data_IF_136144399270
#
_entry.id   IF_136144399270
#
_cell.length_a   1.000
_cell.length_b   1.000
_cell.length_c   1.000
_cell.angle_alpha   90.00
_cell.angle_beta   90.00
_cell.angle_gamma   90.00
#
_symmetry.space_group_name_H-M   'P 1'
#
loop_
_entity.id
_entity.type
_entity.pdbx_description
1 polymer ?
#
# COMPACT_ATOMS: atom_id res chain seq x y z
N UNK A 1 4.74 -1.20 -9.15
CA UNK A 1 3.89 -1.75 -9.53
C UNK A 1 2.67 -1.11 -9.73
N UNK A 2 1.98 -1.56 -11.03
CA UNK A 2 0.51 -1.19 -10.83
C UNK A 2 -0.27 -0.91 -9.72
N UNK A 3 -0.82 -0.17 -9.00
CA UNK A 3 -2.12 -0.24 -8.25
C UNK A 3 -3.60 -0.55 -8.56
N UNK A 4 -3.10 -1.02 -9.97
CA UNK A 4 -4.86 -1.16 -10.81
C UNK A 4 -5.15 -2.30 -9.80
N UNK A 5 -4.90 -2.97 -9.48
CA UNK A 5 -5.12 -4.65 -8.85
C UNK A 5 -5.59 -4.33 -6.86
N UNK A 6 -5.05 -3.36 -6.19
CA UNK A 6 -5.57 -3.00 -5.04
C UNK A 6 -6.79 -3.11 -5.12
N UNK A 7 -7.19 -3.47 -3.97
CA UNK A 7 -9.39 -3.64 -3.69
C UNK A 7 -9.17 -3.22 -2.24
N UNK A 8 -10.10 -1.93 -1.98
CA UNK A 8 -10.80 -1.34 -0.82
C UNK A 8 -11.66 -2.54 -0.38
N UNK A 9 -12.10 -2.38 1.26
CA UNK A 9 -12.51 -3.44 1.64
C UNK A 9 -13.89 -3.80 1.00
N UNK A 10 -14.77 -3.24 0.85
CA UNK A 10 -16.23 -3.11 0.05
C UNK A 10 -15.63 -4.38 -1.00
N UNK A 11 -15.07 -3.60 -1.73
CA UNK A 11 -14.59 -4.90 -2.88
C UNK A 11 -14.30 -6.06 -3.08
N UNK A 12 -13.14 -5.73 -1.86
CA UNK A 12 -12.41 -7.45 -1.26
C UNK A 12 -13.33 -7.67 -1.01
N UNK A 13 -14.86 -7.46 -0.07
CA UNK A 13 -15.94 -8.47 0.55
C UNK A 13 -16.65 -8.97 -0.48
N UNK A 14 -16.90 -7.72 -1.79
CA UNK A 14 -17.82 -8.56 -2.87
C UNK A 14 -17.04 -9.36 -3.56
N UNK A 15 -15.76 -9.87 -3.84
CA UNK A 15 -14.66 -10.58 -4.25
C UNK A 15 -14.70 -12.04 -4.09
N UNK A 16 -14.93 -12.01 -2.04
CA UNK A 16 -14.94 -12.88 -1.58
C UNK A 16 -16.08 -13.47 -1.66
N UNK A 17 -17.21 -12.65 -1.50
CA UNK A 17 -18.52 -13.22 -2.17
C UNK A 17 -18.51 -13.96 -3.59
N UNK A 18 -18.12 -13.69 -4.67
CA UNK A 18 -17.45 -13.97 -5.63
C UNK A 18 -16.94 -15.79 -5.82
N UNK A 19 -16.06 -15.29 -5.06
CA UNK A 19 -15.22 -16.78 -4.99
C UNK A 19 -16.00 -17.69 -4.54
N UNK A 20 -16.78 -17.26 -3.22
CA UNK A 20 -17.19 -18.21 -2.82
C UNK A 20 -18.68 -18.60 -3.39
N UNK A 21 -19.50 -18.08 -4.32
CA UNK A 21 -20.12 -18.55 -4.81
C UNK A 21 -20.23 -19.11 -5.99
N UNK A 22 -18.90 -19.06 -6.54
CA UNK A 22 -18.46 -19.72 -7.93
C UNK A 22 -17.81 -20.96 -7.55
N UNK A 23 -16.97 -21.25 -6.09
CA UNK A 23 -16.38 -22.36 -5.76
C UNK A 23 -17.56 -23.63 -5.48
N UNK A 24 -19.02 -22.73 -4.75
CA UNK A 24 -20.16 -23.58 -4.94
C UNK A 24 -21.11 -24.08 -5.67
N UNK A 25 -20.84 -23.49 -6.87
CA UNK A 25 -21.75 -23.63 -7.73
C UNK A 25 -21.02 -24.37 -8.96
N UNK A 26 -21.34 -25.17 -9.78
CA UNK A 26 -20.72 -26.57 -10.72
C UNK A 26 -20.97 -25.85 -11.87
N UNK A 27 -21.99 -24.69 -12.30
CA UNK A 27 -22.38 -23.48 -13.60
C UNK A 27 -21.62 -22.55 -13.68
N UNK A 28 -20.53 -22.23 -12.22
CA UNK A 28 -19.88 -21.06 -12.65
C UNK A 28 -18.75 -21.13 -13.57
N UNK A 29 -18.49 -20.10 -14.32
CA UNK A 29 -17.35 -20.31 -15.34
C UNK A 29 -16.31 -20.05 -14.35
N UNK A 30 -14.92 -21.36 -14.40
CA UNK A 30 -13.98 -21.50 -13.61
C UNK A 30 -12.89 -20.17 -13.81
N UNK A 31 -13.11 -19.28 -14.90
CA UNK A 31 -12.21 -18.59 -15.28
C UNK A 31 -12.79 -17.47 -14.01
N UNK A 32 -14.00 -17.09 -13.89
CA UNK A 32 -14.27 -16.15 -12.70
C UNK A 32 -13.83 -16.29 -11.11
N UNK A 33 -13.98 -18.01 -10.93
CA UNK A 33 -13.20 -18.71 -9.71
C UNK A 33 -11.75 -17.59 -10.08
N UNK A 34 -10.91 -18.65 -10.71
CA UNK A 34 -9.61 -17.86 -10.74
C UNK A 34 -9.14 -16.55 -10.63
N UNK A 35 -10.04 -15.81 -11.49
CA UNK A 35 -9.38 -14.77 -11.19
C UNK A 35 -10.26 -13.83 -10.05
N UNK A 36 -10.92 -14.21 -8.76
CA UNK A 36 -12.01 -13.91 -7.99
C UNK A 36 -10.71 -14.40 -7.03
N UNK A 37 -10.13 -15.49 -6.78
CA UNK A 37 -9.49 -16.08 -6.00
C UNK A 37 -8.13 -15.26 -6.07
N UNK A 38 -7.43 -15.01 -7.47
CA UNK A 38 -5.87 -14.35 -7.60
C UNK A 38 -5.83 -13.35 -7.07
N UNK A 39 -7.16 -12.21 -7.46
CA UNK A 39 -7.71 -10.73 -6.68
C UNK A 39 -7.41 -10.83 -5.25
N UNK A 40 -7.91 -11.62 -4.66
CA UNK A 40 -8.12 -12.09 -3.07
C UNK A 40 -6.72 -12.55 -2.49
N UNK A 41 -6.31 -13.82 -3.20
CA UNK A 41 -4.82 -13.94 -2.64
C UNK A 41 -3.92 -13.03 -2.97
N UNK A 42 -3.82 -11.79 -3.92
CA UNK A 42 -3.08 -10.62 -3.60
C UNK A 42 -3.60 -9.73 -2.83
N UNK A 43 -4.65 -8.90 -2.49
CA UNK A 43 -4.98 -8.33 -1.57
C UNK A 43 -4.32 -8.84 -0.03
N UNK A 44 -4.64 -10.05 -0.16
CA UNK A 44 -4.68 -10.66 1.38
C UNK A 44 -2.79 -10.80 1.02
N UNK A 45 -2.35 -11.02 0.75
CA UNK A 45 -0.52 -11.16 0.38
C UNK A 45 -0.08 -9.54 0.77
N UNK A 46 -0.81 -8.28 0.01
CA UNK A 46 -0.29 -7.24 0.17
C UNK A 46 -0.44 -6.70 1.60
N UNK A 47 -1.59 -7.03 2.17
CA UNK A 47 -2.11 -6.74 3.38
C UNK A 47 -1.40 -7.38 5.33
N UNK A 48 -1.09 -9.30 4.39
CA UNK A 48 -0.13 -9.51 5.39
C UNK A 48 1.45 -9.44 5.15
N UNK A 49 1.71 -8.84 4.23
CA UNK A 49 2.97 -8.70 3.97
C UNK A 49 3.63 -7.21 4.39
N UNK A 50 2.79 -6.28 4.57
CA UNK A 50 3.11 -4.91 5.39
C UNK A 50 3.48 -4.18 4.43
N UNK A 51 3.72 -4.34 3.40
CA UNK A 51 4.10 -3.98 2.24
C UNK A 51 3.74 -2.65 1.54
N UNK A 52 2.20 -2.73 1.71
CA UNK A 52 1.04 -0.99 1.80
C UNK A 52 1.72 -0.47 3.01
N UNK A 53 1.93 -0.70 3.80
CA UNK A 53 2.08 0.07 5.35
C UNK A 53 3.16 1.01 5.04
N UNK A 54 4.85 0.38 4.57
CA UNK A 54 5.92 0.60 4.27
C UNK A 54 5.75 1.94 2.90
N UNK A 55 4.96 1.49 1.97
CA UNK A 55 4.77 1.92 0.91
C UNK A 55 4.03 3.48 1.51
N UNK A 56 3.15 3.40 2.41
CA UNK A 56 2.51 4.48 2.91
C UNK A 56 3.47 5.44 3.57
N UNK A 57 3.93 5.18 4.42
CA UNK A 57 5.22 5.45 5.33
C UNK A 57 6.42 6.17 4.71
N UNK A 58 6.70 5.33 3.28
CA UNK A 58 7.60 5.83 2.19
C UNK A 58 7.02 7.38 2.18
N UNK A 59 5.92 6.97 1.47
CA UNK A 59 5.17 8.59 0.83
C UNK A 59 5.02 9.18 1.53
N UNK A 60 4.67 9.30 3.00
CA UNK A 60 4.48 9.81 3.62
C UNK A 60 5.50 10.62 4.23
N UNK A 61 6.76 10.26 4.34
CA UNK A 61 8.26 10.56 4.09
C UNK A 61 8.65 11.37 3.00
N UNK A 62 8.25 11.45 2.36
CA UNK A 62 8.76 11.84 1.06
C UNK A 62 7.52 13.60 1.01
N UNK A 63 6.78 13.10 0.84
CA UNK A 63 5.92 14.09 1.15
C UNK A 63 5.77 15.04 2.45
N UNK A 64 6.97 14.77 3.21
CA UNK A 64 7.06 15.59 4.57
C UNK A 64 8.03 16.10 4.42
N UNK A 65 8.68 15.85 3.37
CA UNK A 65 10.30 16.57 3.04
C UNK A 65 10.25 17.38 1.90
N UNK A 66 9.12 16.86 0.94
CA UNK A 66 8.65 18.07 -0.39
C UNK A 66 8.16 19.14 0.17
N UNK A 67 7.54 18.93 0.71
CA UNK A 67 6.46 20.44 1.75
C UNK A 67 7.89 20.69 2.59
N UNK A 68 8.72 20.35 3.07
CA UNK A 68 9.82 21.18 3.53
C UNK A 68 10.36 22.11 3.07
N UNK A 69 11.14 21.30 1.66
CA UNK A 69 11.91 22.13 0.77
C UNK A 69 10.54 23.14 0.42
N UNK A 70 9.58 22.96 0.21
CA UNK A 70 8.87 24.20 -0.25
C UNK A 70 8.31 25.32 0.65
N UNK A 71 8.24 25.05 1.89
CA UNK A 71 8.02 25.97 2.98
C UNK A 71 9.41 26.87 3.28
N UNK A 72 10.59 26.27 2.71
CA UNK A 72 11.49 26.53 2.69
C UNK A 72 12.58 26.69 1.88
N UNK A 73 12.51 27.55 0.89
CA UNK A 73 13.26 27.93 -0.70
C UNK A 73 14.46 28.41 0.06
N UNK A 74 15.11 28.78 0.51
CA UNK A 74 16.14 29.33 0.66
C UNK A 74 17.19 28.30 1.70
N UNK A 75 16.66 27.39 1.92
CA UNK A 75 17.25 26.49 3.09
C UNK A 75 18.78 26.67 2.69
N UNK A 76 19.70 26.05 3.48
CA UNK A 76 21.02 25.86 3.45
C UNK A 76 20.95 23.93 2.95
N UNK A 77 21.95 23.46 1.94
CA UNK A 77 22.26 22.40 1.87
C UNK A 77 22.06 21.60 3.78
N UNK A 78 22.99 22.02 4.54
CA UNK A 78 23.04 21.87 5.63
C UNK A 78 21.41 21.54 6.41
N UNK A 79 20.66 22.81 6.10
CA UNK A 79 19.45 22.41 6.96
C UNK A 79 18.37 21.50 6.15
N UNK A 80 18.55 21.20 4.75
CA UNK A 80 18.19 20.62 4.14
C UNK A 80 18.28 18.85 4.09
N UNK A 81 20.04 18.58 4.70
CA UNK A 81 20.36 17.31 4.97
C UNK A 81 19.67 16.62 6.68
N UNK A 82 19.46 17.97 7.05
CA UNK A 82 19.08 17.97 8.96
C UNK A 82 18.02 17.22 8.92
N UNK A 83 17.16 18.03 7.77
CA UNK A 83 15.77 17.25 7.97
C UNK A 83 15.48 16.83 7.30
N UNK A 84 15.78 16.02 6.42
CA UNK A 84 16.13 14.95 5.30
C UNK A 84 16.42 13.57 6.57
N UNK A 85 17.43 13.57 6.95
CA UNK A 85 17.93 13.02 8.16
C UNK A 85 17.01 12.48 9.18
N UNK A 86 16.17 13.59 9.89
CA UNK A 86 15.41 13.88 10.51
C UNK A 86 14.08 12.83 10.17
N UNK A 87 13.28 12.64 9.36
CA UNK A 87 12.88 12.51 8.22
C UNK A 87 12.80 11.26 7.95
N UNK A 88 14.22 10.34 7.77
CA UNK A 88 14.57 9.01 7.66
C UNK A 88 14.29 8.33 8.68
N UNK A 89 14.68 9.11 9.82
CA UNK A 89 15.32 8.37 11.23
C UNK A 89 13.56 8.21 11.50
N UNK A 90 13.01 8.83 11.47
CA UNK A 90 11.37 8.84 12.17
C UNK A 90 10.42 7.69 11.02
N UNK A 91 10.85 7.64 9.53
CA UNK A 91 10.24 6.52 8.97
C UNK A 91 11.47 5.30 9.26
N UNK A 92 12.49 4.77 9.56
CA UNK A 92 12.65 3.58 10.34
C UNK A 92 12.49 3.56 11.43
N UNK A 93 11.78 4.61 12.50
CA UNK A 93 10.98 4.07 13.56
C UNK A 93 9.85 3.21 13.72
N UNK A 94 8.75 4.45 12.39
CA UNK A 94 7.68 3.61 11.90
C UNK A 94 7.44 2.30 11.54
N UNK A 95 8.81 2.18 10.86
CA UNK A 95 8.81 0.52 10.43
C UNK A 95 9.16 -0.33 11.24
N UNK A 96 9.86 -0.18 12.62
CA UNK A 96 10.13 -1.04 13.41
C UNK A 96 8.64 -0.98 14.78
N UNK A 97 7.90 -0.20 14.25
CA UNK A 97 6.59 -0.08 14.99
C UNK A 97 5.51 -1.36 13.89
N UNK A 98 5.72 -1.42 12.81
CA UNK A 98 4.62 -2.54 11.69
C UNK A 98 5.40 -3.93 11.68
#
# INVERSE_FOLDING_TARGET
MDESWGLNNADLMQQIGTLMWAVNDDKAPKMVENMAAMRVGYEVYQRLSGQRDVDALRNQTIMAIAKYVKDHPKASKEELLKEISKQIALFVKKLEEI
#
